data_IF_391822107013
#
_entry.id   IF_391822107013
#
_cell.length_a   1.000
_cell.length_b   1.000
_cell.length_c   1.000
_cell.angle_alpha   90.00
_cell.angle_beta   90.00
_cell.angle_gamma   90.00
#
_symmetry.space_group_name_H-M   'P 1'
#
loop_
_entity.id
_entity.type
_entity.pdbx_description
1 polymer ?
#
# COMPACT_ATOMS: atom_id res chain seq x y z
N UNK A 1 -11.32 -14.30 -2.77
CA UNK A 1 -10.17 -12.84 -3.28
C UNK A 1 -11.04 -11.82 -3.89
N UNK A 2 -10.59 -10.83 -3.39
CA UNK A 2 -11.48 -9.69 -4.12
C UNK A 2 -11.32 -9.49 -5.59
N UNK A 3 -12.13 -9.68 -6.87
CA UNK A 3 -11.74 -9.69 -8.28
C UNK A 3 -11.70 -8.04 -8.38
N UNK A 4 -10.16 -7.61 -9.29
CA UNK A 4 -10.24 -6.57 -9.77
C UNK A 4 -10.88 -5.97 -10.68
N UNK A 5 -11.30 -4.45 -10.44
CA UNK A 5 -12.76 -4.37 -11.27
C UNK A 5 -12.84 -4.38 -12.43
N UNK A 6 -11.46 -3.74 -13.31
CA UNK A 6 -10.71 -3.51 -14.58
C UNK A 6 -10.37 -4.17 -15.16
N UNK A 7 -10.74 -5.87 -14.91
CA UNK A 7 -9.28 -6.77 -15.34
C UNK A 7 -9.78 -7.37 -16.90
N UNK A 8 -11.02 -7.07 -17.19
CA UNK A 8 -11.39 -7.15 -18.78
C UNK A 8 -10.98 -6.55 -19.80
N UNK A 9 -10.24 -5.07 -19.31
CA UNK A 9 -10.08 -4.28 -20.13
C UNK A 9 -8.99 -5.10 -20.64
N UNK A 10 -7.95 -6.09 -19.96
CA UNK A 10 -6.32 -6.33 -20.69
C UNK A 10 -6.52 -7.90 -21.55
N UNK A 11 -5.43 -7.40 -22.51
CA UNK A 11 -5.60 -8.82 -22.89
C UNK A 11 -5.25 -9.94 -22.10
N UNK A 12 -5.50 -10.98 -22.51
CA UNK A 12 -5.41 -12.75 -22.32
C UNK A 12 -3.87 -12.93 -21.47
N UNK A 13 -3.13 -11.90 -22.29
CA UNK A 13 -2.04 -12.27 -22.06
C UNK A 13 -1.33 -11.54 -20.43
N UNK A 14 -1.84 -10.32 -20.61
CA UNK A 14 -1.85 -9.42 -19.47
C UNK A 14 -2.45 -9.76 -18.10
N UNK A 15 -3.85 -10.26 -18.67
CA UNK A 15 -4.91 -11.49 -17.63
C UNK A 15 -3.99 -11.95 -16.75
N UNK A 16 -3.48 -12.78 -17.48
CA UNK A 16 -2.23 -14.05 -17.32
C UNK A 16 -1.32 -13.59 -15.81
N UNK A 17 -0.78 -12.10 -16.79
CA UNK A 17 0.86 -11.56 -15.61
C UNK A 17 0.30 -11.27 -14.98
N UNK A 18 -0.71 -10.07 -14.21
CA UNK A 18 -1.46 -9.89 -13.70
C UNK A 18 -1.72 -11.31 -12.33
N UNK A 19 -2.31 -11.67 -12.69
CA UNK A 19 -2.37 -12.82 -11.62
C UNK A 19 -1.40 -13.38 -11.31
N UNK A 20 -0.44 -13.72 -11.76
CA UNK A 20 0.80 -13.98 -11.25
C UNK A 20 1.85 -12.86 -10.34
N UNK A 21 1.80 -11.64 -10.95
CA UNK A 21 2.27 -10.85 -10.12
C UNK A 21 1.45 -10.68 -9.18
N UNK A 22 -0.03 -10.38 -8.67
CA UNK A 22 -1.13 -10.39 -7.67
C UNK A 22 -0.23 -11.91 -6.58
N UNK A 23 -0.26 -13.30 -7.13
CA UNK A 23 -0.08 -14.48 -6.56
C UNK A 23 1.26 -14.26 -5.93
N UNK A 24 2.53 -13.59 -6.55
CA UNK A 24 3.69 -13.61 -6.11
C UNK A 24 3.82 -12.08 -5.01
N UNK A 25 2.83 -11.03 -4.98
CA UNK A 25 2.77 -9.85 -3.92
C UNK A 25 1.92 -9.95 -3.06
N UNK A 26 1.42 -11.54 -2.76
CA UNK A 26 0.72 -11.88 -1.74
C UNK A 26 1.16 -12.94 -1.00
N UNK A 27 2.32 -13.33 -1.70
CA UNK A 27 3.09 -14.40 -0.74
C UNK A 27 3.89 -14.03 0.61
N UNK A 28 3.45 -15.29 1.83
CA UNK A 28 4.37 -14.78 2.93
C UNK A 28 6.05 -13.96 2.47
N UNK A 29 6.28 -14.62 2.13
CA UNK A 29 8.12 -14.09 1.40
C UNK A 29 8.34 -12.69 1.27
N UNK A 30 7.25 -12.29 0.68
CA UNK A 30 7.27 -10.64 0.11
C UNK A 30 6.66 -9.76 1.91
N UNK A 31 5.74 -10.73 2.66
CA UNK A 31 5.19 -9.67 3.84
C UNK A 31 6.00 -9.95 4.88
N UNK A 32 6.71 -10.92 4.76
CA UNK A 32 7.35 -10.88 6.30
C UNK A 32 8.89 -10.40 6.51
N UNK A 33 9.08 -9.36 6.34
CA UNK A 33 10.17 -8.82 5.95
C UNK A 33 10.69 -7.42 7.07
N UNK A 34 10.61 -7.87 8.10
CA UNK A 34 10.86 -7.44 10.05
C UNK A 34 11.91 -6.27 9.63
N UNK A 35 11.66 -5.14 9.76
CA UNK A 35 12.58 -4.11 9.53
C UNK A 35 13.01 -3.61 8.40
N UNK A 36 12.81 -4.02 7.00
CA UNK A 36 12.56 -3.66 5.76
C UNK A 36 11.50 -3.63 4.59
N UNK A 37 10.73 -2.69 5.38
CA UNK A 37 9.68 -2.59 5.26
C UNK A 37 9.12 -1.70 4.09
N UNK A 38 10.58 -0.80 3.97
CA UNK A 38 10.19 0.43 3.20
C UNK A 38 10.68 -0.14 1.44
N UNK A 39 11.88 -0.80 1.63
CA UNK A 39 12.70 -1.39 0.53
C UNK A 39 11.82 -2.27 -0.02
N UNK A 40 11.40 -3.76 1.18
CA UNK A 40 10.04 -4.28 0.58
C UNK A 40 8.84 -3.55 -0.29
N UNK A 41 8.33 -2.34 -0.04
CA UNK A 41 7.71 -1.90 -0.88
C UNK A 41 7.82 -1.14 -1.53
N UNK A 42 9.40 -0.59 -1.72
CA UNK A 42 10.43 -0.15 -3.24
C UNK A 42 10.32 -1.26 -4.08
N UNK A 43 10.55 -2.42 -3.55
CA UNK A 43 10.34 -3.81 -4.66
C UNK A 43 9.30 -3.76 -5.28
N UNK A 44 7.86 -4.04 -4.17
CA UNK A 44 6.40 -4.06 -4.80
C UNK A 44 6.47 -3.17 -5.70
N UNK A 45 6.55 -1.46 -5.74
CA UNK A 45 6.23 -0.68 -6.59
C UNK A 45 6.97 -1.14 -7.94
N UNK A 46 8.53 -1.39 -7.82
CA UNK A 46 9.07 -1.68 -9.50
C UNK A 46 8.42 -3.29 -9.99
N UNK A 47 8.17 -3.85 -9.26
CA UNK A 47 7.23 -5.26 -9.41
C UNK A 47 6.55 -4.86 -10.55
N UNK A 48 5.38 -3.77 -10.14
CA UNK A 48 4.17 -3.33 -10.51
C UNK A 48 4.44 -2.41 -11.44
N UNK A 49 5.58 -1.30 -11.54
CA UNK A 49 6.09 -0.92 -12.58
C UNK A 49 6.56 -1.35 -13.66
N UNK A 50 7.25 -2.40 -13.96
CA UNK A 50 7.75 -3.52 -14.86
C UNK A 50 6.47 -3.94 -15.45
N UNK A 51 5.43 -4.33 -14.99
CA UNK A 51 4.60 -4.61 -15.83
C UNK A 51 3.11 -3.75 -16.23
N UNK A 52 3.20 -2.84 -15.67
CA UNK A 52 2.38 -1.74 -16.58
C UNK A 52 2.99 -0.98 -17.09
N UNK A 53 4.32 -0.14 -17.36
CA UNK A 53 4.65 0.35 -18.48
C UNK A 53 5.87 -0.48 -19.51
N UNK A 54 5.26 -1.05 -20.41
CA UNK A 54 5.62 -1.59 -21.16
C UNK A 54 6.17 -1.29 -22.70
N UNK A 55 5.91 0.47 -22.91
CA UNK A 55 6.10 1.30 -23.80
C UNK A 55 4.71 1.10 -24.37
N UNK A 56 3.34 0.91 -24.60
CA UNK A 56 3.01 0.39 -25.70
C UNK A 56 1.55 0.93 -25.35
N UNK A 57 0.02 0.93 -25.96
CA UNK A 57 -0.87 1.57 -25.75
C UNK A 57 -1.67 1.14 -24.75
N UNK A 58 -1.78 0.15 -24.20
CA UNK A 58 -2.12 -0.46 -23.10
C UNK A 58 -1.64 -0.22 -21.91
N UNK A 59 -0.47 0.66 -21.26
CA UNK A 59 0.01 0.77 -20.19
C UNK A 59 -1.02 1.46 -19.41
N UNK A 60 -2.01 2.40 -19.68
CA UNK A 60 -3.18 2.80 -19.06
C UNK A 60 -3.80 1.71 -18.46
N UNK A 61 -4.26 0.86 -19.02
CA UNK A 61 -5.13 -0.39 -18.73
C UNK A 61 -4.30 -1.54 -17.74
N UNK A 62 -3.11 -1.42 -18.04
CA UNK A 62 -2.21 -1.92 -17.01
C UNK A 62 -2.15 -1.38 -15.28
N UNK A 63 -1.98 0.31 -15.44
CA UNK A 63 -2.40 1.04 -14.58
C UNK A 63 -3.41 1.53 -13.73
N UNK A 64 -4.33 1.19 -14.83
CA UNK A 64 -5.94 1.33 -14.51
C UNK A 64 -6.69 0.05 -13.36
N UNK A 65 -6.09 -1.33 -13.57
CA UNK A 65 -6.39 -2.53 -13.10
C UNK A 65 -5.70 -2.28 -11.53
N UNK A 66 -4.14 -2.10 -11.74
CA UNK A 66 -3.22 -2.09 -10.70
C UNK A 66 -3.74 -0.90 -9.37
N UNK A 67 -4.54 -0.28 -9.87
CA UNK A 67 -4.68 0.68 -8.65
C UNK A 67 -3.34 1.62 -9.05
N UNK A 68 -2.64 1.95 -9.71
CA UNK A 68 -1.69 2.64 -10.03
C UNK A 68 -0.49 3.38 -10.83
N UNK A 69 -0.53 4.69 -11.11
CA UNK A 69 0.12 5.19 -12.12
C UNK A 69 1.16 5.89 -11.77
N UNK A 70 2.30 5.70 -12.91
CA UNK A 70 3.70 7.04 -12.46
C UNK A 70 3.14 7.87 -13.37
N UNK A 71 3.52 8.90 -12.73
CA UNK A 71 3.37 10.39 -13.55
C UNK A 71 5.14 10.81 -13.32
N UNK A 72 5.63 12.21 -14.60
CA UNK A 72 6.29 12.59 -14.14
C UNK A 72 7.11 13.14 -13.02
N UNK A 73 6.42 13.69 -12.32
CA UNK A 73 6.94 14.22 -11.15
C UNK A 73 6.67 13.46 -9.58
N UNK A 74 5.93 11.98 -10.10
CA UNK A 74 4.80 11.32 -8.66
C UNK A 74 4.34 10.12 -9.22
N UNK A 75 3.29 9.44 -8.40
CA UNK A 75 2.54 8.34 -8.61
C UNK A 75 1.20 8.95 -8.16
N UNK A 76 0.45 8.78 -9.29
CA UNK A 76 -1.09 8.21 -8.72
C UNK A 76 -1.55 6.92 -8.21
N UNK A 77 -2.49 7.17 -7.00
CA UNK A 77 -2.90 5.66 -6.66
C UNK A 77 -4.27 5.69 -6.48
N UNK A 78 -5.16 4.62 -6.85
CA UNK A 78 -6.68 4.25 -6.26
C UNK A 78 -6.29 3.04 -5.19
N UNK A 79 -6.39 3.21 -3.99
CA UNK A 79 -5.98 2.83 -2.76
C UNK A 79 -7.20 1.05 -3.04
N UNK A 80 -8.09 1.21 -3.62
CA UNK A 80 -9.22 0.11 -3.71
C UNK A 80 -8.30 -0.63 -4.30
N UNK A 81 -8.19 -0.69 -5.68
CA UNK A 81 -7.58 -1.20 -6.73
C UNK A 81 -6.70 -1.66 -6.06
N UNK A 82 -5.04 -0.91 -5.79
CA UNK A 82 -3.85 -1.14 -4.84
C UNK A 82 -3.75 -2.17 -4.28
N UNK A 83 -4.93 -1.92 -3.40
CA UNK A 83 -5.18 -3.01 -2.38
C UNK A 83 -5.53 -4.53 -2.83
N UNK A 84 -6.40 -5.01 -3.47
CA UNK A 84 -6.72 -6.23 -4.00
C UNK A 84 -5.58 -6.42 -4.88
N UNK A 85 -4.87 -6.18 -5.31
CA UNK A 85 -3.26 -6.30 -5.37
C UNK A 85 -2.35 -6.89 -4.97
N UNK A 86 -2.22 -5.99 -3.72
CA UNK A 86 -1.19 -6.08 -3.02
C UNK A 86 -1.18 -6.87 -1.66
N UNK A 87 -2.28 -7.28 -1.44
CA UNK A 87 -2.88 -7.19 0.18
C UNK A 87 -2.36 -6.57 1.38
N UNK A 88 -2.49 -5.71 1.15
CA UNK A 88 -2.00 -4.42 2.22
C UNK A 88 -3.47 -3.44 2.58
N UNK A 89 -3.29 -2.60 3.90
CA UNK A 89 -4.26 -1.92 4.10
C UNK A 89 -4.00 -0.83 3.90
N UNK A 90 -5.03 0.16 3.46
CA UNK A 90 -4.86 1.69 3.18
C UNK A 90 -3.74 2.60 4.19
N UNK A 91 -4.07 2.12 5.17
CA UNK A 91 -2.83 3.00 5.89
C UNK A 91 -1.27 2.78 6.09
N UNK A 92 -1.15 1.53 5.68
CA UNK A 92 0.09 1.03 5.58
C UNK A 92 0.75 1.52 3.81
N UNK A 93 0.01 1.21 3.41
CA UNK A 93 -0.02 2.17 1.89
C UNK A 93 0.84 3.39 2.09
N UNK A 94 -0.10 3.87 2.43
CA UNK A 94 0.32 5.64 2.70
C UNK A 94 1.32 5.76 3.53
N UNK A 95 2.17 5.49 4.68
CA UNK A 95 2.58 5.45 5.83
C UNK A 95 3.80 5.13 4.81
N UNK A 96 4.02 3.47 3.97
CA UNK A 96 5.16 4.10 3.12
C UNK A 96 5.45 4.54 1.99
N UNK A 97 4.39 5.24 1.37
CA UNK A 97 4.28 6.57 0.53
C UNK A 97 4.95 7.54 1.09
N UNK A 98 4.55 7.72 2.70
CA UNK A 98 4.93 9.26 3.21
C UNK A 98 6.83 9.40 3.22
N UNK A 99 6.71 7.69 3.99
CA UNK A 99 8.09 6.90 3.72
C UNK A 99 9.26 7.31 2.84
N UNK A 100 8.69 7.52 2.05
CA UNK A 100 9.35 7.22 0.40
C UNK A 100 9.63 8.83 -0.27
N UNK A 101 8.72 10.08 0.58
CA UNK A 101 8.25 11.14 0.00
C UNK A 101 7.64 11.62 -0.62
N UNK A 102 6.72 10.81 -0.53
CA UNK A 102 5.27 11.35 -1.88
C UNK A 102 4.11 12.08 -0.56
N UNK A 103 4.23 13.21 -1.09
CA UNK A 103 2.24 13.84 -0.54
C UNK A 103 1.91 13.84 -1.61
N UNK A 104 0.58 14.58 -0.72
CA UNK A 104 -0.93 14.44 -1.94
C UNK A 104 -0.72 15.83 -2.56
N UNK A 105 -1.00 15.70 -3.82
CA UNK A 105 -1.70 17.79 -4.36
C UNK A 105 -2.75 17.74 -3.49
N UNK A 106 -2.67 18.78 -3.19
CA UNK A 106 -4.23 19.75 -2.83
C UNK A 106 -5.13 20.18 -4.35
N UNK A 107 -4.61 20.45 -4.99
CA UNK A 107 -5.15 20.70 -6.18
C UNK A 107 -6.02 19.92 -6.89
N UNK A 108 -7.53 19.69 -6.78
CA UNK A 108 -8.31 18.39 -7.33
C UNK A 108 -8.20 18.74 -8.97
N UNK A 109 -7.95 20.12 -9.24
CA UNK A 109 -8.26 20.26 -11.29
C UNK A 109 -6.98 19.59 -11.65
N UNK A 110 -5.68 20.01 -10.66
CA UNK A 110 -4.45 19.37 -11.73
C UNK A 110 -4.31 17.94 -11.07
N UNK A 111 -4.78 17.72 -10.58
CA UNK A 111 -4.97 15.91 -10.54
C UNK A 111 -6.00 15.46 -11.14
N UNK A 112 -6.94 15.75 -11.67
CA UNK A 112 -7.63 15.13 -12.72
C UNK A 112 -6.63 15.76 -14.10
N UNK A 113 -6.61 16.92 -14.20
CA UNK A 113 -5.67 16.92 -15.78
C UNK A 113 -4.39 16.04 -15.14
N UNK A 114 -4.18 15.58 -15.15
CA UNK A 114 -3.16 14.62 -14.39
C UNK A 114 -2.89 13.15 -14.96
N UNK A 115 -4.36 13.10 -14.34
CA UNK A 115 -5.06 11.82 -14.09
C UNK A 115 -5.47 11.11 -15.72
N UNK A 116 -6.11 12.28 -16.32
CA UNK A 116 -6.91 12.20 -17.25
C UNK A 116 -5.66 11.96 -18.78
N UNK A 117 -4.86 12.87 -18.47
CA UNK A 117 -3.50 12.73 -19.47
C UNK A 117 -3.21 11.55 -19.54
N UNK A 118 -2.59 10.73 -18.34
CA UNK A 118 -1.83 9.02 -18.27
C UNK A 118 -2.77 8.10 -17.96
N UNK A 119 -4.23 8.13 -17.90
CA UNK A 119 -5.42 7.03 -18.15
C UNK A 119 -6.40 7.81 -18.69
N UNK A 120 -6.42 7.69 -20.02
CA UNK A 120 -8.28 8.38 -20.64
C UNK A 120 -8.68 7.63 -20.38
N UNK A 121 -9.08 6.80 -19.86
CA UNK A 121 -10.81 5.74 -19.28
C UNK A 121 -11.32 7.20 -17.71
N UNK A 122 -10.26 7.99 -17.03
CA UNK A 122 -10.60 8.66 -15.95
C UNK A 122 -11.16 9.90 -16.37
N UNK A 123 -10.85 10.43 -17.56
CA UNK A 123 -11.41 11.96 -18.37
C UNK A 123 -13.05 11.46 -18.91
N UNK A 124 -13.33 10.33 -18.65
CA UNK A 124 -15.15 10.46 -19.07
C UNK A 124 -15.36 10.05 -17.85
N UNK A 125 -15.03 9.24 -16.90
CA UNK A 125 -15.23 8.48 -15.83
C UNK A 125 -15.17 9.08 -14.41
N UNK A 126 -15.52 10.34 -13.99
CA UNK A 126 -15.38 11.03 -12.81
C UNK A 126 -15.54 10.37 -11.78
N UNK A 127 -16.51 9.71 -11.68
CA UNK A 127 -16.90 9.07 -10.54
C UNK A 127 -15.41 8.33 -9.90
N UNK A 128 -15.09 7.73 -10.89
CA UNK A 128 -13.66 6.50 -10.50
C UNK A 128 -12.65 7.53 -10.25
N UNK A 129 -12.61 8.80 -11.08
CA UNK A 129 -11.60 9.86 -11.18
C UNK A 129 -11.62 10.41 -9.72
N UNK A 130 -12.73 10.56 -8.61
CA UNK A 130 -12.31 10.34 -7.40
C UNK A 130 -12.25 9.44 -5.98
N UNK A 131 -11.49 8.24 -6.82
CA UNK A 131 -10.99 7.47 -6.01
C UNK A 131 -9.59 7.06 -6.02
N UNK A 132 -8.97 8.11 -7.29
CA UNK A 132 -7.68 8.50 -6.74
C UNK A 132 -7.07 9.37 -6.53
N UNK A 133 -5.95 9.10 -5.77
CA UNK A 133 -5.18 10.18 -5.04
C UNK A 133 -3.75 10.48 -6.11
N UNK A 134 -3.30 12.12 -6.60
CA UNK A 134 -1.96 12.18 -6.88
C UNK A 134 -0.92 12.66 -6.07
N UNK A 135 0.18 12.14 -6.19
CA UNK A 135 1.09 12.38 -5.02
C UNK A 135 2.20 12.94 -5.93
N UNK A 136 2.88 13.70 -5.16
CA UNK A 136 4.09 14.35 -6.05
C UNK A 136 5.41 13.71 -4.89
N UNK A 137 6.75 14.05 -5.11
CA UNK A 137 8.11 14.24 -3.96
C UNK A 137 7.48 15.67 -3.45
N UNK A 138 7.46 15.37 -2.36
CA UNK A 138 7.44 16.96 -1.42
C UNK A 138 9.13 17.24 -1.23
N UNK A 139 9.72 18.45 -1.98
CA UNK A 139 10.98 19.46 -1.93
C UNK A 139 10.61 19.64 -0.18
N UNK A 140 11.60 19.19 0.18
CA UNK A 140 11.36 19.63 1.83
C UNK A 140 12.01 21.01 1.89
N UNK A 141 11.07 22.03 1.80
CA UNK A 141 11.47 23.80 1.86
C UNK A 141 11.02 23.54 3.38
N UNK A 142 12.19 23.60 4.01
CA UNK A 142 12.04 23.81 5.52
C UNK A 142 10.75 24.56 6.22
N UNK A 143 10.63 23.40 7.48
CA UNK A 143 9.24 23.58 8.00
C UNK A 143 8.93 25.15 8.01
N UNK A 144 7.96 25.94 7.84
CA UNK A 144 7.43 27.06 8.51
C UNK A 144 7.39 27.11 10.12
N UNK A 145 8.11 27.36 10.80
CA UNK A 145 7.85 27.06 12.39
C UNK A 145 6.46 27.43 12.87
N UNK A 146 5.80 26.51 13.09
CA UNK A 146 4.43 26.62 13.84
C UNK A 146 4.72 27.29 15.43
N UNK A 147 4.93 28.60 15.13
CA UNK A 147 4.97 29.09 16.93
C UNK A 147 3.76 28.66 17.80
N UNK A 148 4.15 27.65 18.53
CA UNK A 148 2.95 26.92 19.69
C UNK A 148 2.67 28.41 20.61
N UNK A 149 1.60 28.91 20.03
CA UNK A 149 1.05 30.09 21.04
C UNK A 149 1.01 29.08 22.34
N UNK A 150 1.86 29.60 23.41
CA UNK A 150 2.02 28.98 24.59
C UNK A 150 0.57 29.84 25.01
N UNK A 151 -0.59 28.77 24.89
CA UNK A 151 -1.71 29.07 25.86
C UNK A 151 -1.27 29.08 27.78
N UNK A 152 -1.48 29.90 28.44
CA UNK A 152 -1.08 30.41 29.88
C UNK A 152 -2.47 29.20 30.50
N UNK A 153 -1.51 28.63 31.15
CA UNK A 153 -3.20 27.69 31.62
C UNK A 153 -3.32 29.34 32.83
N UNK A 154 -4.58 28.94 32.80
CA UNK A 154 -5.75 30.04 33.38
C UNK A 154 -5.75 29.57 35.15
N UNK A 155 -5.21 29.45 36.08
CA UNK A 155 -5.61 29.11 37.26
C UNK A 155 -7.14 28.49 37.35
N UNK A 156 -7.34 27.69 37.61
CA UNK A 156 -8.33 26.98 38.16
C UNK A 156 -9.01 27.81 39.30
N UNK A 157 -9.74 28.79 39.57
CA UNK A 157 -10.52 29.33 40.61
C UNK A 157 -11.40 28.12 41.44
N UNK A 158 -11.19 27.86 43.01
CA UNK A 158 -12.00 26.89 43.45
C UNK A 158 -13.25 27.81 43.34
N UNK A 159 -14.77 26.24 42.86
CA UNK A 159 -15.71 26.45 43.32
C UNK A 159 -16.05 26.23 44.10
N UNK A 160 -16.88 26.51 45.28
CA UNK A 160 -17.04 25.46 46.58
C UNK A 160 -18.56 24.70 45.81
N UNK A 161 -18.10 23.01 46.13
CA UNK A 161 -19.11 21.90 45.90
C UNK A 161 -20.45 22.06 46.72
N UNK A 162 -21.41 22.47 46.00
CA UNK A 162 -22.26 22.13 47.25
C UNK A 162 -22.38 20.64 47.52
N UNK A 163 -23.04 20.68 49.08
CA UNK A 163 -23.22 19.24 49.73
C UNK A 163 -24.57 18.74 49.53
N UNK A 164 -24.85 17.59 49.61
CA UNK A 164 -26.00 17.47 49.17
C UNK A 164 -26.50 16.88 51.16
N UNK A 165 -27.77 17.65 51.18
CA UNK A 165 -28.83 17.25 52.62
C UNK A 165 -29.06 15.64 52.37
N UNK A 166 -28.55 15.01 53.47
CA UNK A 166 -29.28 13.81 53.67
C UNK A 166 -30.73 13.79 54.39
N UNK A 167 -31.68 13.21 53.56
CA UNK A 167 -33.16 12.95 54.20
C UNK A 167 -33.30 11.06 54.34
N UNK A 168 -33.53 10.61 55.03
CA UNK A 168 -33.28 9.37 55.62
C UNK A 168 -34.47 8.20 54.72
N UNK A 169 -34.14 7.15 54.92
CA UNK A 169 -35.01 5.82 55.05
C UNK A 169 -35.74 5.73 53.53
N UNK A 170 -35.37 4.90 52.69
CA UNK A 170 -36.01 3.70 51.97
C UNK A 170 -35.44 2.34 51.48
N UNK A 171 -35.63 0.88 52.07
CA UNK A 171 -35.23 -0.04 51.76
C UNK A 171 -35.24 -0.07 50.20
N UNK A 172 -34.17 -0.88 49.29
CA UNK A 172 -34.59 -1.81 48.25
C UNK A 172 -33.52 -2.57 48.16
N UNK A 173 -34.25 -3.98 48.16
CA UNK A 173 -33.30 -5.30 47.94
C UNK A 173 -32.63 -5.15 46.45
N UNK A 174 -31.51 -6.05 46.43
CA UNK A 174 -30.31 -6.26 45.74
C UNK A 174 -30.65 -8.00 45.62
N UNK A 175 -30.94 -8.16 44.18
CA UNK A 175 -30.86 -9.58 43.60
C UNK A 175 -30.12 -10.01 42.84
N UNK A 176 -28.78 -10.43 43.02
CA UNK A 176 -27.47 -10.86 42.48
C UNK A 176 -26.35 -11.36 42.85
N UNK A 177 -26.50 -12.08 44.52
CA UNK A 177 -25.62 -12.79 44.71
C UNK A 177 -26.19 -14.24 44.97
N UNK A 178 -26.34 -15.03 44.21
CA UNK A 178 -26.17 -16.56 43.48
C UNK A 178 -25.74 -16.65 42.24
N UNK A 179 -25.18 -18.32 42.46
CA UNK A 179 -24.43 -18.84 40.96
C UNK A 179 -22.92 -18.35 40.90
N UNK A 180 -22.18 -18.67 41.88
CA UNK A 180 -21.00 -19.78 41.83
C UNK A 180 -21.12 -21.38 42.54
N UNK A 181 -21.40 -21.98 41.45
CA UNK A 181 -20.95 -23.45 41.78
C UNK A 181 -21.55 -24.44 40.61
N UNK A 182 -20.39 -25.18 40.07
CA UNK A 182 -20.65 -26.44 39.09
C UNK A 182 -21.08 -26.73 37.96
N UNK A 183 -20.68 -27.28 37.18
CA UNK A 183 -20.45 -28.11 36.58
C UNK A 183 -19.40 -28.79 35.73
N UNK A 184 -19.13 -29.77 35.14
CA UNK A 184 -17.91 -30.76 34.53
C UNK A 184 -18.92 -31.23 33.52
N UNK A 185 -18.59 -31.28 32.46
CA UNK A 185 -18.10 -32.39 31.37
C UNK A 185 -18.06 -32.32 30.25
N UNK A 186 -16.56 -32.81 29.68
CA UNK A 186 -16.77 -33.35 28.49
C UNK A 186 -16.68 -33.01 27.03
N UNK A 187 -16.05 -32.43 26.06
CA UNK A 187 -15.63 -33.38 25.12
C UNK A 187 -14.31 -32.74 24.25
N UNK A 188 -13.54 -33.59 23.80
CA UNK A 188 -12.14 -33.89 22.51
C UNK A 188 -11.75 -32.60 21.97
N UNK A 189 -10.35 -32.85 22.67
CA UNK A 189 -9.59 -32.08 21.80
C UNK A 189 -9.09 -33.11 19.77
N UNK A 190 -9.18 -32.15 19.06
CA UNK A 190 -8.28 -32.29 18.24
C UNK A 190 -7.33 -31.91 17.52
N UNK A 191 -5.88 -31.89 17.90
CA UNK A 191 -4.86 -31.67 17.43
C UNK A 191 -4.08 -31.98 16.08
N UNK A 192 -4.22 -30.68 15.48
CA UNK A 192 -4.11 -30.56 14.05
C UNK A 192 -2.43 -30.85 13.77
N UNK A 193 -1.41 -32.03 13.59
CA UNK A 193 -0.19 -31.82 13.85
C UNK A 193 0.55 -31.80 12.63
N UNK A 194 1.48 -30.58 12.46
CA UNK A 194 1.72 -29.72 10.81
C UNK A 194 2.94 -30.48 10.45
N UNK A 195 3.48 -30.91 11.54
CA UNK A 195 5.14 -31.49 11.18
C UNK A 195 5.93 -32.70 10.22
N UNK A 196 4.89 -33.09 9.21
CA UNK A 196 5.17 -34.48 9.10
C UNK A 196 5.41 -34.02 7.35
N UNK A 197 5.22 -32.95 6.23
CA UNK A 197 5.42 -33.22 5.31
C UNK A 197 6.45 -32.11 4.85
N UNK A 198 7.62 -31.86 5.55
CA UNK A 198 8.50 -30.63 5.42
C UNK A 198 9.98 -31.49 4.87
N UNK A 199 10.17 -32.59 5.05
CA UNK A 199 11.46 -33.27 4.66
C UNK A 199 11.66 -33.56 3.22
N UNK A 200 11.13 -33.31 2.25
CA UNK A 200 11.30 -33.61 0.93
C UNK A 200 11.42 -32.47 -0.07
N UNK A 201 11.93 -31.73 0.35
CA UNK A 201 12.60 -30.33 -0.69
C UNK A 201 13.82 -30.14 -0.42
N UNK A 202 14.74 -30.95 -0.82
CA UNK A 202 15.88 -30.45 -1.29
C UNK A 202 15.93 -29.38 -2.30
N UNK A 203 16.01 -27.74 -1.68
CA UNK A 203 16.61 -27.54 -2.85
C UNK A 203 17.47 -27.17 -3.04
N UNK A 204 17.98 -27.11 -4.18
CA UNK A 204 19.63 -26.81 -4.66
C UNK A 204 19.83 -25.81 -4.45
N UNK A 205 20.57 -25.05 -3.56
CA UNK A 205 21.22 -23.97 -3.37
C UNK A 205 22.45 -23.65 -4.51
N UNK A 206 22.43 -24.39 -5.38
CA UNK A 206 23.30 -24.22 -6.57
C UNK A 206 23.01 -23.25 -7.87
N UNK A 207 21.50 -22.89 -7.52
CA UNK A 207 20.81 -22.46 -9.30
C UNK A 207 20.66 -21.17 -8.75
N UNK A 208 21.55 -20.16 -9.44
CA UNK A 208 21.63 -19.13 -8.68
C UNK A 208 20.91 -18.38 -10.75
N UNK A 209 19.68 -17.67 -11.01
CA UNK A 209 19.15 -17.83 -12.23
C UNK A 209 20.01 -16.36 -12.40
N UNK A 210 20.55 -15.38 -11.85
CA UNK A 210 21.57 -14.68 -12.50
C UNK A 210 23.04 -14.99 -13.14
N UNK A 211 23.11 -16.15 -13.52
CA UNK A 211 24.50 -15.87 -13.89
C UNK A 211 24.55 -16.62 -15.60
N UNK A 212 23.47 -16.52 -15.87
CA UNK A 212 23.57 -16.46 -17.69
C UNK A 212 23.25 -15.35 -18.35
N UNK A 213 24.67 -14.04 -17.90
CA UNK A 213 24.82 -13.09 -18.73
C UNK A 213 26.07 -13.29 -19.31
N UNK A 214 26.03 -14.01 -20.49
CA UNK A 214 27.21 -14.26 -21.04
C UNK A 214 27.48 -12.81 -21.69
N UNK A 215 28.75 -12.00 -21.44
CA UNK A 215 29.04 -11.09 -22.12
C UNK A 215 29.84 -11.04 -23.54
N UNK A 216 28.48 -10.71 -24.58
CA UNK A 216 28.82 -10.54 -25.58
C UNK A 216 28.95 -8.97 -26.24
N UNK A 217 30.31 -8.28 -26.22
CA UNK A 217 30.28 -7.44 -27.36
C UNK A 217 29.76 -6.40 -27.60
N UNK A 218 30.35 -4.98 -26.67
CA UNK A 218 30.78 -3.64 -26.94
C UNK A 218 32.32 -3.65 -27.73
N UNK A 219 32.52 -3.70 -28.77
CA UNK A 219 33.37 -3.80 -28.74
C UNK A 219 33.88 -2.77 -30.32
N UNK A 220 34.15 -1.72 -30.73
CA UNK A 220 34.29 -1.13 -32.15
C UNK A 220 33.60 -0.48 -33.17
N UNK A 221 33.20 0.90 -33.23
CA UNK A 221 33.84 1.34 -34.00
C UNK A 221 33.02 2.69 -34.45
N UNK A 222 34.79 4.27 -33.22
CA UNK A 222 34.75 5.42 -33.82
C UNK A 222 35.98 5.37 -34.31
N UNK A 223 35.74 5.51 -35.64
CA UNK A 223 37.39 5.64 -36.40
C UNK A 223 36.69 6.93 -37.50
N UNK A 224 36.34 8.33 -37.04
CA UNK A 224 37.35 9.65 -38.06
C UNK A 224 36.66 9.26 -39.41
N UNK A 225 36.02 11.35 -39.55
CA UNK A 225 36.67 11.61 -40.82
C UNK A 225 35.54 12.96 -41.19
N UNK A 226 35.70 13.95 -41.47
CA UNK A 226 36.84 15.12 -41.82
C UNK A 226 35.41 16.20 -42.14
N UNK A 227 36.34 17.39 -41.48
CA UNK A 227 36.57 19.35 -42.10
C UNK A 227 35.90 19.14 -43.62
N UNK A 228 35.32 19.93 -43.92
CA UNK A 228 35.58 20.80 -44.54
C UNK A 228 34.40 21.52 -45.52
N UNK A 229 34.05 22.81 -45.25
CA UNK A 229 33.37 24.42 -46.12
C UNK A 229 32.50 23.55 -47.08
N UNK A 230 31.28 25.17 -46.70
CA UNK A 230 31.02 25.66 -47.91
C UNK A 230 30.45 26.91 -47.26
#
# INVERSE_FOLDING_TARGET
MSQPKFIELLSETDKKEYNNLRSTLSSNAVRNRRGKRLEAFSEVLTAIKNFCIKGDSDDWKRCLVCGVCWLPEGIAINNRQFQVLIDKCKSSINGSLQKMGYGTIQSRQESIKLLSEHIPFLATNYQEAREWSVRQFISVTPEPSVQTKQYKLIPHAFTPTPQPAVKANDQFYDPYDEYLTNTHHNQEETKFDYSADFNDFQIDTSYNPFNEYDSYSLEQTFTGATNSTA
#
